data_IF_651185752497
#
_entry.id   IF_651185752497
#
_cell.length_a   1.000
_cell.length_b   1.000
_cell.length_c   1.000
_cell.angle_alpha   90.00
_cell.angle_beta   90.00
_cell.angle_gamma   90.00
#
_symmetry.space_group_name_H-M   'P 1'
#
loop_
_entity.id
_entity.type
_entity.pdbx_description
1 polymer ?
#
# COMPACT_ATOMS: atom_id res chain seq x y z
N UNK A 1 0.96 -14.92 -11.65
CA UNK A 1 0.28 -14.27 -10.14
C UNK A 1 0.70 -12.87 -10.60
N UNK A 2 0.13 -12.23 -9.54
CA UNK A 2 -0.15 -10.75 -9.51
C UNK A 2 0.06 -10.44 -7.35
N UNK A 3 1.04 -9.94 -7.31
CA UNK A 3 1.48 -9.03 -5.94
C UNK A 3 0.91 -8.00 -5.71
N UNK A 4 0.37 -7.65 -4.65
CA UNK A 4 -0.43 -7.06 -4.40
C UNK A 4 0.62 -6.21 -2.92
N UNK A 5 0.58 -4.72 -3.06
CA UNK A 5 1.23 -4.12 -1.33
C UNK A 5 0.21 -3.33 -0.78
N UNK A 6 -0.50 -3.39 0.49
CA UNK A 6 -1.77 -2.33 1.10
C UNK A 6 -0.42 -1.62 2.15
N UNK A 7 -0.35 0.18 1.98
CA UNK A 7 -0.63 0.70 3.12
C UNK A 7 -1.57 1.31 3.48
N UNK A 8 -2.12 0.44 4.37
CA UNK A 8 -3.64 0.81 5.27
C UNK A 8 -4.14 1.87 5.83
N UNK A 9 -3.01 3.02 5.39
CA UNK A 9 -3.71 4.22 6.12
C UNK A 9 -4.48 5.25 5.44
N UNK A 10 -4.71 6.38 6.03
CA UNK A 10 -5.78 6.94 5.25
C UNK A 10 -5.29 8.03 4.11
N UNK A 11 -3.97 7.79 4.12
CA UNK A 11 -2.73 8.44 3.22
C UNK A 11 -2.42 7.86 2.40
N UNK A 12 -2.47 5.91 2.75
CA UNK A 12 -1.93 4.86 1.77
C UNK A 12 -2.30 4.68 0.43
N UNK A 13 -2.13 3.65 0.19
CA UNK A 13 -2.40 2.81 -1.26
C UNK A 13 -2.73 1.56 -1.41
N UNK A 14 -3.01 1.13 -2.62
CA UNK A 14 -2.64 -0.16 -3.01
C UNK A 14 -2.10 -0.33 -4.57
N UNK A 15 -1.64 -0.95 -4.34
CA UNK A 15 -0.61 -1.36 -5.57
C UNK A 15 -0.50 -2.67 -6.01
N UNK A 16 -0.61 -2.68 -7.46
CA UNK A 16 -0.98 -4.32 -8.05
C UNK A 16 0.07 -4.63 -9.31
N UNK A 17 1.04 -5.56 -8.91
CA UNK A 17 2.42 -5.72 -9.84
C UNK A 17 2.12 -6.96 -10.50
N UNK A 18 2.14 -7.33 -11.99
CA UNK A 18 2.29 -8.18 -12.27
C UNK A 18 3.61 -9.18 -12.22
N UNK A 19 3.78 -9.85 -11.85
CA UNK A 19 4.99 -10.82 -11.68
C UNK A 19 5.90 -11.76 -12.90
N UNK A 20 4.95 -11.04 -13.63
CA UNK A 20 5.23 -12.10 -15.21
C UNK A 20 6.46 -10.45 -15.85
N UNK A 21 4.97 -9.80 -16.09
CA UNK A 21 5.60 -8.82 -17.00
C UNK A 21 6.76 -7.49 -15.98
N UNK A 22 6.90 -7.77 -14.58
CA UNK A 22 7.57 -6.72 -13.78
C UNK A 22 6.51 -5.34 -13.56
N UNK A 23 5.19 -5.20 -14.19
CA UNK A 23 4.86 -3.71 -14.83
C UNK A 23 3.86 -3.52 -13.10
N UNK A 24 3.51 -2.38 -13.09
CA UNK A 24 2.51 -2.14 -12.51
C UNK A 24 1.16 -2.61 -13.12
N UNK A 25 0.37 -2.96 -13.08
CA UNK A 25 -1.20 -3.34 -13.44
C UNK A 25 -2.34 -2.36 -12.87
N UNK A 26 -2.09 -1.95 -11.39
CA UNK A 26 -3.01 -0.61 -11.34
C UNK A 26 -2.51 -0.59 -9.95
N UNK A 27 -2.56 0.59 -9.22
CA UNK A 27 -2.33 1.51 -8.54
C UNK A 27 -3.60 2.87 -8.12
N UNK A 28 -3.76 2.77 -6.56
CA UNK A 28 -4.91 2.99 -6.59
C UNK A 28 -4.12 4.04 -4.68
N UNK A 29 -4.66 5.08 -4.48
CA UNK A 29 -4.58 5.72 -3.55
C UNK A 29 -5.89 5.56 -2.53
N UNK A 30 -5.69 5.07 -1.28
CA UNK A 30 -6.77 4.85 -0.41
C UNK A 30 -7.90 5.29 -0.36
N UNK A 31 -9.03 4.64 -0.44
CA UNK A 31 -10.28 5.27 -0.95
C UNK A 31 -10.91 5.76 0.38
N UNK A 32 -11.16 7.22 0.09
CA UNK A 32 -11.59 8.10 1.34
C UNK A 32 -12.63 9.02 0.95
N UNK A 33 -13.31 9.49 1.77
CA UNK A 33 -14.46 10.24 2.09
C UNK A 33 -13.58 11.31 2.31
N UNK A 34 -13.66 12.57 1.99
CA UNK A 34 -13.06 13.52 2.21
C UNK A 34 -14.29 14.68 2.43
N UNK A 35 -14.39 15.06 4.16
CA UNK A 35 -15.50 15.67 4.64
C UNK A 35 -15.29 16.43 5.95
N UNK A 36 -15.65 17.07 7.00
CA UNK A 36 -14.97 17.77 7.64
C UNK A 36 -14.12 16.44 8.64
N UNK A 37 -14.53 14.90 8.37
CA UNK A 37 -13.28 14.21 8.85
C UNK A 37 -13.17 13.30 7.89
N UNK A 38 -12.13 12.59 7.58
CA UNK A 38 -11.97 11.83 6.77
C UNK A 38 -11.66 10.50 7.08
N UNK A 39 -12.59 9.50 6.39
CA UNK A 39 -13.01 8.48 6.62
C UNK A 39 -12.57 7.33 5.46
N UNK A 40 -12.81 6.14 5.44
CA UNK A 40 -12.41 4.97 4.55
C UNK A 40 -13.79 4.84 3.69
N UNK A 41 -13.49 4.95 2.21
CA UNK A 41 -14.67 4.36 1.42
C UNK A 41 -14.53 2.65 1.54
N UNK A 42 -14.81 2.00 2.52
CA UNK A 42 -15.19 0.48 2.09
C UNK A 42 -15.74 0.16 1.10
N UNK A 43 -16.89 0.48 0.59
CA UNK A 43 -17.59 0.06 -0.83
C UNK A 43 -16.30 -0.16 -1.94
N UNK A 44 -15.47 0.99 -1.89
CA UNK A 44 -14.24 1.33 -3.04
C UNK A 44 -13.27 0.44 -3.16
N UNK A 45 -12.86 0.46 -1.47
CA UNK A 45 -11.92 -0.96 -1.22
C UNK A 45 -12.29 -2.44 -1.80
N UNK A 46 -13.47 -2.36 -1.27
CA UNK A 46 -13.92 -3.26 -1.41
C UNK A 46 -13.90 -4.24 -3.50
N UNK A 47 -14.49 -3.04 -4.43
CA UNK A 47 -14.28 -3.29 -5.63
C UNK A 47 -12.80 -3.22 -6.36
N UNK A 48 -11.86 -2.55 -5.27
CA UNK A 48 -10.74 -2.83 -6.10
C UNK A 48 -9.83 -3.86 -5.78
N UNK A 49 -10.31 -4.59 -4.93
CA UNK A 49 -10.17 -6.09 -4.58
C UNK A 49 -10.60 -6.97 -4.78
N UNK A 50 -12.12 -6.89 -5.50
CA UNK A 50 -13.17 -7.83 -6.22
C UNK A 50 -12.24 -8.59 -7.44
N UNK A 51 -11.68 -8.17 -8.37
CA UNK A 51 -11.08 -8.64 -8.74
C UNK A 51 -9.62 -9.56 -8.94
N UNK A 52 -9.56 -9.50 -7.61
CA UNK A 52 -8.77 -10.46 -7.67
C UNK A 52 -8.69 -11.76 -7.29
N UNK A 53 -8.20 -12.63 -7.88
CA UNK A 53 -8.17 -14.09 -7.83
C UNK A 53 -7.42 -14.58 -6.85
N UNK A 54 -8.08 -15.39 -5.91
CA UNK A 54 -7.17 -15.83 -4.50
C UNK A 54 -6.09 -17.00 -5.34
N UNK A 55 -6.21 -18.02 -6.28
CA UNK A 55 -5.86 -18.54 -6.74
C UNK A 55 -4.44 -17.85 -7.60
N UNK A 56 -4.07 -16.84 -7.78
CA UNK A 56 -3.36 -15.83 -9.20
C UNK A 56 -2.76 -14.68 -7.89
N UNK A 57 -3.24 -14.71 -7.16
CA UNK A 57 -2.62 -13.02 -6.13
C UNK A 57 -2.28 -13.84 -4.62
N UNK A 58 -0.72 -12.54 -4.39
CA UNK A 58 -0.38 -12.62 -2.88
C UNK A 58 -0.16 -11.31 -2.46
N UNK A 59 -0.66 -11.12 -1.59
CA UNK A 59 -0.63 -9.58 -0.89
C UNK A 59 -0.20 -9.53 0.71
N UNK A 60 0.17 -8.48 0.49
CA UNK A 60 1.24 -7.76 2.09
C UNK A 60 0.46 -6.59 2.37
N UNK A 61 0.20 -7.15 3.59
CA UNK A 61 -0.82 -5.57 4.53
C UNK A 61 0.18 -5.04 5.29
N UNK A 62 0.89 -3.63 5.46
CA UNK A 62 1.20 -3.08 6.63
C UNK A 62 0.89 -3.39 7.85
N UNK A 63 1.41 -3.77 8.56
CA UNK A 63 1.20 -4.44 10.15
C UNK A 63 0.79 -2.72 10.78
N UNK A 64 -0.20 -2.48 11.24
CA UNK A 64 -0.51 -1.06 11.93
C UNK A 64 0.37 -0.80 12.88
N UNK A 65 0.88 0.35 12.96
CA UNK A 65 1.38 0.69 13.92
C UNK A 65 1.24 1.84 14.52
N UNK A 66 0.32 2.13 15.99
CA UNK A 66 0.01 3.19 16.42
C UNK A 66 1.07 3.89 17.45
N UNK A 67 1.26 5.08 16.84
CA UNK A 67 3.03 5.53 17.49
C UNK A 67 1.62 5.89 19.19
N UNK A 68 2.98 6.41 20.00
CA UNK A 68 2.48 7.06 21.29
C UNK A 68 2.05 8.56 21.12
N UNK A 69 2.54 9.20 20.90
CA UNK A 69 2.06 10.59 20.05
C UNK A 69 0.87 10.95 19.27
N UNK A 70 0.42 9.78 18.82
CA UNK A 70 -0.94 9.86 18.00
C UNK A 70 -1.96 10.35 18.72
N UNK A 71 -3.03 10.99 17.80
CA UNK A 71 -4.13 11.73 18.92
C UNK A 71 -5.38 10.46 19.28
N UNK A 72 -6.03 10.51 20.18
CA UNK A 72 -7.26 9.30 19.89
C UNK A 72 -7.85 9.18 18.63
N UNK A 73 -8.30 9.80 17.82
CA UNK A 73 -8.73 9.23 16.61
C UNK A 73 -7.99 9.01 15.28
N UNK A 74 -6.91 9.59 15.42
CA UNK A 74 -6.10 9.25 14.35
C UNK A 74 -4.94 7.51 15.02
N UNK A 75 -5.02 6.88 16.07
CA UNK A 75 -4.90 5.57 16.33
C UNK A 75 -6.24 4.81 16.20
N UNK A 76 -7.47 5.45 16.93
CA UNK A 76 -8.53 4.62 16.40
C UNK A 76 -9.09 4.23 14.69
N UNK A 77 -8.37 5.30 13.88
CA UNK A 77 -8.62 5.05 12.35
C UNK A 77 -7.54 4.71 11.87
N UNK A 78 -6.31 4.53 12.46
CA UNK A 78 -5.09 3.01 11.91
C UNK A 78 -5.67 1.88 12.19
N UNK A 79 -6.35 1.76 13.22
CA UNK A 79 -6.60 0.33 14.06
C UNK A 79 -8.03 0.12 13.02
N UNK A 80 -8.75 0.92 13.17
CA UNK A 80 -10.16 0.56 12.60
C UNK A 80 -9.67 0.13 10.89
N UNK A 81 -9.21 1.18 10.25
CA UNK A 81 -8.88 0.69 8.61
C UNK A 81 -7.63 -0.61 8.57
N UNK A 82 -7.46 -0.86 9.56
CA UNK A 82 -6.21 -1.94 9.54
C UNK A 82 -7.41 -3.31 9.88
N UNK A 83 -8.41 -3.24 10.65
CA UNK A 83 -9.40 -4.19 10.95
C UNK A 83 -10.06 -4.46 9.47
N UNK A 84 -10.96 -3.63 8.93
CA UNK A 84 -11.38 -3.19 7.71
C UNK A 84 -11.17 -4.13 6.36
N UNK A 85 -9.59 -4.19 6.37
CA UNK A 85 -8.78 -4.50 5.12
C UNK A 85 -8.69 -5.80 5.54
N UNK A 86 -8.19 -6.45 6.77
CA UNK A 86 -8.16 -8.01 6.88
C UNK A 86 -9.82 -8.73 6.78
N UNK A 87 -10.50 -7.75 7.34
CA UNK A 87 -11.79 -8.42 7.49
C UNK A 87 -12.46 -8.66 5.78
N UNK A 88 -12.17 -7.58 4.82
CA UNK A 88 -12.42 -8.04 3.33
C UNK A 88 -11.76 -8.84 2.76
N UNK A 89 -10.25 -8.88 3.09
CA UNK A 89 -9.42 -9.88 2.83
C UNK A 89 -9.79 -11.55 3.06
N UNK A 90 -10.00 -11.62 4.41
CA UNK A 90 -10.70 -13.15 4.81
C UNK A 90 -12.21 -13.02 4.40
N UNK A 91 -12.79 -11.94 4.12
CA UNK A 91 -14.38 -12.62 3.50
C UNK A 91 -14.16 -12.65 2.15
N UNK A 92 -13.24 -12.14 1.27
CA UNK A 92 -12.58 -12.89 -0.05
C UNK A 92 -11.93 -13.76 -0.12
N UNK A 93 -11.86 -14.52 0.97
CA UNK A 93 -10.22 -15.76 0.32
C UNK A 93 -9.12 -15.23 0.21
N UNK A 94 -8.92 -13.82 0.20
CA UNK A 94 -7.37 -13.16 -0.45
C UNK A 94 -7.03 -13.61 0.71
N UNK A 95 -5.36 -14.42 0.41
CA UNK A 95 -4.14 -14.44 1.12
C UNK A 95 -3.31 -13.64 1.28
N UNK A 96 -2.86 -13.61 2.56
CA UNK A 96 -2.43 -11.96 2.73
C UNK A 96 -1.38 -12.38 3.94
N UNK A 97 0.33 -11.69 4.13
CA UNK A 97 0.73 -11.80 4.72
C UNK A 97 0.64 -10.60 5.35
N UNK A 98 0.86 -10.36 7.02
CA UNK A 98 1.14 -9.32 7.73
C UNK A 98 2.63 -8.94 7.84
N UNK A 99 2.99 -7.96 7.45
CA UNK A 99 4.49 -7.32 7.37
C UNK A 99 4.73 -5.71 8.23
N UNK A 100 6.13 -5.96 9.02
CA UNK A 100 6.56 -4.50 9.61
C UNK A 100 6.85 -3.88 8.57
N UNK A 101 6.99 -1.87 8.59
CA UNK A 101 7.61 -1.13 7.83
C UNK A 101 8.62 -1.94 7.90
N UNK A 102 9.89 -2.18 8.84
CA UNK A 102 11.26 -2.53 9.05
C UNK A 102 11.16 -3.54 7.95
N UNK A 103 10.61 -4.26 7.87
CA UNK A 103 11.16 -5.67 6.84
C UNK A 103 10.92 -5.67 5.61
N UNK A 104 9.98 -4.74 4.80
CA UNK A 104 10.32 -3.93 3.56
C UNK A 104 11.03 -3.05 3.42
N UNK A 105 10.86 -2.01 4.16
CA UNK A 105 12.03 -0.75 3.51
C UNK A 105 13.37 -1.26 3.80
N UNK A 106 14.00 -2.37 4.89
CA UNK A 106 15.40 -3.06 4.95
C UNK A 106 15.60 -3.67 3.49
N UNK A 107 14.49 -4.22 3.12
CA UNK A 107 15.03 -5.15 2.21
C UNK A 107 14.83 -5.12 0.56
N UNK A 108 13.72 -3.73 0.25
CA UNK A 108 13.60 -3.15 -0.97
C UNK A 108 14.40 -1.60 -0.89
N UNK A 109 14.30 -0.69 0.44
CA UNK A 109 14.96 0.43 0.14
C UNK A 109 16.53 0.04 0.30
N UNK A 110 17.21 -0.87 -0.16
CA UNK A 110 18.56 -1.16 0.67
C UNK A 110 19.39 -0.47 -0.61
N UNK A 111 20.67 0.23 0.40
CA UNK A 111 21.37 1.17 -0.76
C UNK A 111 20.57 2.48 -0.96
N UNK A 112 19.49 3.32 -0.43
CA UNK A 112 19.08 4.30 -0.15
C UNK A 112 18.94 4.86 0.89
N UNK A 113 19.56 5.90 1.15
CA UNK A 113 19.73 6.73 1.86
C UNK A 113 20.00 8.22 2.21
N UNK A 114 18.26 8.45 2.29
CA UNK A 114 18.11 9.94 2.14
C UNK A 114 18.03 10.42 3.76
N UNK A 115 17.89 9.83 4.69
CA UNK A 115 17.31 10.02 6.21
C UNK A 115 15.79 10.02 6.28
N UNK A 116 15.02 9.59 5.11
CA UNK A 116 13.62 9.55 5.04
C UNK A 116 13.32 8.68 4.65
N UNK A 117 12.60 8.13 4.55
CA UNK A 117 12.51 6.45 4.32
C UNK A 117 10.75 6.92 2.92
N UNK A 118 10.28 7.79 3.29
CA UNK A 118 9.20 7.87 2.34
C UNK A 118 9.73 8.78 1.32
N UNK A 119 10.55 9.87 1.33
CA UNK A 119 12.17 10.64 -0.03
C UNK A 119 12.41 8.99 -0.68
N UNK A 120 12.96 7.65 0.20
CA UNK A 120 14.08 6.72 -0.75
C UNK A 120 12.66 5.77 -1.13
N UNK A 121 11.80 5.58 -0.47
CA UNK A 121 10.25 5.35 -1.46
C UNK A 121 9.90 5.69 -2.80
N UNK A 122 9.35 6.99 -2.78
CA UNK A 122 9.96 7.98 -3.58
C UNK A 122 10.58 7.95 -5.45
N UNK A 123 12.21 7.87 -4.34
CA UNK A 123 13.05 8.02 -5.14
C UNK A 123 13.12 6.65 -5.85
N UNK A 124 13.24 5.39 -5.11
CA UNK A 124 13.58 4.18 -5.58
C UNK A 124 11.99 3.69 -6.76
N UNK A 125 10.77 4.05 -6.60
CA UNK A 125 9.36 3.74 -7.28
C UNK A 125 9.87 4.80 -8.67
N UNK A 126 10.57 5.83 -8.56
CA UNK A 126 10.99 7.01 -9.78
C UNK A 126 11.35 6.40 -10.50
N UNK A 127 12.53 5.56 -9.63
CA UNK A 127 13.75 5.07 -10.85
C UNK A 127 13.22 4.06 -11.74
N UNK A 128 12.62 2.78 -10.53
CA UNK A 128 12.04 1.14 -10.96
C UNK A 128 11.19 1.69 -12.02
N UNK A 129 10.09 2.44 -12.43
CA UNK A 129 8.77 3.17 -13.19
C UNK A 129 8.83 4.66 -13.41
N UNK A 130 9.79 4.83 -14.31
CA UNK A 130 10.09 6.26 -14.70
C UNK A 130 8.45 6.79 -15.72
N UNK A 131 7.74 5.53 -16.33
CA UNK A 131 6.88 6.65 -16.72
C UNK A 131 5.64 5.87 -16.04
N UNK A 132 5.57 5.75 -15.16
CA UNK A 132 4.60 5.58 -13.91
C UNK A 132 4.26 7.42 -13.42
N UNK A 133 3.15 7.83 -13.02
CA UNK A 133 2.65 9.20 -12.26
C UNK A 133 2.12 8.23 -10.08
N UNK A 134 3.42 9.45 -9.94
CA UNK A 134 3.52 8.72 -8.48
C UNK A 134 2.22 9.90 -7.79
N UNK A 135 1.96 10.63 -8.52
CA UNK A 135 0.88 11.72 -7.65
C UNK A 135 -0.47 10.89 -7.32
N UNK A 136 -1.34 11.76 -6.28
CA UNK A 136 -2.38 11.19 -6.15
C UNK A 136 -3.64 11.74 -7.25
N UNK A 137 -3.21 12.60 -7.77
CA UNK A 137 -3.95 13.48 -8.95
C UNK A 137 -3.12 14.14 -9.72
N UNK A 138 -3.55 14.09 -11.01
CA UNK A 138 -2.91 14.82 -12.21
C UNK A 138 -2.77 16.35 -11.59
N UNK A 139 -3.47 16.95 -10.96
CA UNK A 139 -3.51 18.00 -10.35
C UNK A 139 -2.74 18.30 -9.19
N UNK A 140 -2.05 17.23 -7.86
CA UNK A 140 -1.36 17.46 -7.53
C UNK A 140 0.30 17.58 -7.67
N UNK A 141 0.76 18.37 -6.83
CA UNK A 141 1.98 18.93 -7.19
C UNK A 141 3.20 18.12 -6.72
N UNK A 142 2.66 17.25 -5.53
CA UNK A 142 3.21 16.40 -4.76
C UNK A 142 3.25 14.63 -5.19
N UNK A 143 4.42 13.90 -5.44
CA UNK A 143 4.29 12.69 -5.40
C UNK A 143 3.80 11.82 -4.31
N UNK A 144 3.00 11.05 -4.26
CA UNK A 144 2.37 10.57 -3.05
C UNK A 144 3.14 9.40 -2.75
N UNK A 145 3.47 9.45 -1.19
CA UNK A 145 4.37 8.20 -0.52
C UNK A 145 3.51 7.10 -0.26
N UNK A 146 2.46 7.46 0.01
CA UNK A 146 1.56 6.03 0.59
C UNK A 146 1.02 4.92 -0.58
N UNK A 147 0.85 5.75 -1.74
CA UNK A 147 1.74 4.67 -3.42
C UNK A 147 2.63 3.92 -3.29
N UNK A 148 3.91 4.95 -3.24
CA UNK A 148 5.47 4.18 -3.35
C UNK A 148 5.33 3.33 -2.55
N UNK A 149 5.33 3.52 -1.24
CA UNK A 149 5.24 2.17 0.03
C UNK A 149 4.46 1.24 -0.52
N UNK A 150 3.06 1.20 -0.65
CA UNK A 150 2.53 0.40 -1.74
C UNK A 150 2.86 -0.25 -2.40
N UNK A 151 3.81 0.23 -3.67
CA UNK A 151 4.69 -0.23 -4.31
C UNK A 151 5.67 -1.02 -4.19
N UNK A 152 6.58 -0.45 -3.25
CA UNK A 152 7.77 -1.42 -2.42
C UNK A 152 7.57 -2.82 -1.79
N UNK A 153 6.05 -2.56 -1.23
CA UNK A 153 5.61 -3.77 -0.61
C UNK A 153 5.09 -4.77 -1.59
N UNK A 154 3.82 -4.25 -2.41
CA UNK A 154 4.32 -5.21 -3.59
C UNK A 154 5.18 -5.86 -4.50
N UNK A 155 6.55 -5.19 -4.23
CA UNK A 155 7.47 -5.98 -4.80
C UNK A 155 8.59 -6.76 -3.84
N UNK A 156 8.35 -6.17 -2.36
CA UNK A 156 8.45 -7.08 -1.30
C UNK A 156 7.62 -8.50 -1.66
N UNK A 157 6.60 -8.41 -1.60
CA UNK A 157 5.26 -9.41 -1.63
C UNK A 157 6.48 -10.48 -2.60
N UNK A 158 6.06 -10.19 -4.08
CA UNK A 158 6.89 -10.34 -5.08
C UNK A 158 8.21 -11.45 -4.59
N UNK A 159 9.53 -10.66 -3.87
CA UNK A 159 10.34 -11.10 -3.41
C UNK A 159 10.22 -12.35 -2.31
N UNK A 160 9.41 -12.46 -1.40
CA UNK A 160 9.19 -13.57 -0.18
C UNK A 160 8.36 -14.86 -0.89
N UNK A 161 7.43 -14.63 -1.77
CA UNK A 161 6.42 -15.98 -2.90
C UNK A 161 7.66 -16.16 -4.16
N UNK A 162 8.64 -15.95 -4.56
CA UNK A 162 9.26 -16.22 -5.31
C UNK A 162 9.98 -17.13 -4.77
#
# INVERSE_FOLDING_TARGET
MLYVGIDNGLNGGIVIVNGETKTILSKFVMPVFKGKKTDYDIKSICKILEFLNPDDVRIVLEKAHVRPISGKRASFMTGFGYGVIQGILEAKSLSYSIVSPKDWQQEILKGMNTGDTKKDSIMFCSRRYPKEDWRATERSKKLHDGLTDACCMALYCEKIFN
#
